data_IF_919558293446
#
_entry.id   IF_919558293446
#
_cell.length_a   1.000
_cell.length_b   1.000
_cell.length_c   1.000
_cell.angle_alpha   90.00
_cell.angle_beta   90.00
_cell.angle_gamma   90.00
#
_symmetry.space_group_name_H-M   'P 1'
#
loop_
_entity.id
_entity.type
_entity.pdbx_description
1 polymer ?
#
# COMPACT_ATOMS: atom_id res chain seq x y z
N UNK A 1 -35.41 31.62 25.60
CA UNK A 1 -34.26 31.03 24.02
C UNK A 1 -33.20 30.18 25.09
N UNK A 2 -33.16 28.79 25.55
CA UNK A 2 -32.29 28.34 25.77
C UNK A 2 -30.85 28.50 25.19
N UNK A 3 -29.99 29.25 24.96
CA UNK A 3 -28.91 29.33 24.47
C UNK A 3 -28.56 27.81 24.64
N UNK A 4 -28.39 26.62 23.93
CA UNK A 4 -28.11 25.44 23.68
C UNK A 4 -26.09 26.07 23.49
N UNK A 5 -25.16 26.18 24.69
CA UNK A 5 -24.44 25.83 24.34
C UNK A 5 -23.34 24.33 23.81
N UNK A 6 -23.40 24.28 22.46
CA UNK A 6 -22.61 23.70 21.95
C UNK A 6 -21.19 23.18 21.98
N UNK A 7 -21.39 22.62 23.61
CA UNK A 7 -19.46 22.25 23.62
C UNK A 7 -19.16 20.90 22.77
N UNK A 8 -18.19 21.19 21.61
CA UNK A 8 -17.55 20.08 20.69
C UNK A 8 -16.39 19.74 21.66
N UNK A 9 -16.31 18.57 21.35
CA UNK A 9 -15.07 17.92 22.35
C UNK A 9 -14.41 17.59 20.96
N UNK A 10 -12.80 18.02 21.28
CA UNK A 10 -11.82 17.27 19.83
C UNK A 10 -10.94 16.43 21.17
N UNK A 11 -11.11 14.92 20.08
CA UNK A 11 -9.88 13.85 21.05
C UNK A 11 -9.20 13.54 19.57
N UNK A 12 -7.67 13.80 20.04
CA UNK A 12 -6.87 12.70 18.95
C UNK A 12 -6.82 11.53 19.19
N UNK A 13 -7.09 10.97 17.93
CA UNK A 13 -6.32 9.08 17.90
C UNK A 13 -5.02 9.06 17.17
N UNK A 14 -4.27 8.67 17.96
CA UNK A 14 -3.09 8.69 17.32
C UNK A 14 -1.84 9.74 18.12
N UNK A 15 -0.39 9.85 17.87
CA UNK A 15 -0.17 8.92 16.63
C UNK A 15 0.31 7.73 17.16
N UNK A 16 0.49 7.43 18.68
CA UNK A 16 0.32 6.14 19.30
C UNK A 16 -1.23 5.58 19.83
N UNK A 17 -1.59 4.55 19.25
CA UNK A 17 -3.18 4.07 19.95
C UNK A 17 -2.79 2.49 19.57
N UNK A 18 -3.49 1.60 20.59
CA UNK A 18 -3.49 0.36 19.88
C UNK A 18 -4.53 -0.04 18.67
N UNK A 19 -5.29 0.75 18.25
CA UNK A 19 -5.74 0.57 16.99
C UNK A 19 -5.32 0.97 15.95
N UNK A 20 -4.16 1.47 16.36
CA UNK A 20 -3.23 1.87 15.02
C UNK A 20 -2.02 1.51 14.45
N UNK A 21 -1.75 0.90 13.65
CA UNK A 21 -0.23 -0.12 13.42
C UNK A 21 0.98 0.40 12.92
N UNK A 22 0.78 1.65 12.71
CA UNK A 22 1.76 2.86 12.07
C UNK A 22 1.15 4.47 12.87
N UNK A 23 1.99 5.22 12.83
CA UNK A 23 1.85 6.75 13.58
C UNK A 23 1.02 7.48 12.88
N UNK A 24 -0.46 7.11 12.53
CA UNK A 24 -1.45 8.20 12.19
C UNK A 24 -1.50 9.40 13.12
N UNK A 25 -1.96 10.44 13.01
CA UNK A 25 -2.93 11.25 13.99
C UNK A 25 -4.40 12.22 13.51
N UNK A 26 -5.25 11.27 14.17
CA UNK A 26 -6.65 11.78 13.26
C UNK A 26 -7.10 13.02 14.63
N UNK A 27 -7.79 14.06 13.98
CA UNK A 27 -8.28 15.01 15.10
C UNK A 27 -9.99 14.94 14.62
N UNK A 28 -10.66 14.04 15.72
CA UNK A 28 -12.20 14.28 15.67
C UNK A 28 -12.61 14.81 16.52
N UNK A 29 -13.78 16.03 15.82
CA UNK A 29 -14.39 16.68 16.10
C UNK A 29 -15.91 16.13 16.81
N UNK A 30 -16.35 15.78 17.77
CA UNK A 30 -17.59 15.42 18.10
C UNK A 30 -18.73 15.92 18.95
N UNK A 31 -19.71 16.30 18.29
CA UNK A 31 -20.65 16.46 19.20
C UNK A 31 -22.14 15.20 19.77
N UNK A 32 -21.59 15.04 21.24
CA UNK A 32 -21.78 14.21 22.23
C UNK A 32 -21.09 12.94 21.40
N UNK A 33 -21.58 11.69 20.88
CA UNK A 33 -20.89 9.89 19.97
C UNK A 33 -20.52 10.77 18.54
N UNK A 34 -21.47 11.58 17.40
CA UNK A 34 -21.30 11.54 16.23
C UNK A 34 -20.26 12.64 16.00
N UNK A 35 -19.43 12.16 15.03
CA UNK A 35 -18.32 12.98 14.45
C UNK A 35 -19.42 14.10 13.51
N UNK A 36 -18.60 15.44 13.76
CA UNK A 36 -18.81 16.69 12.89
C UNK A 36 -17.50 16.77 11.73
N UNK A 37 -16.27 16.54 12.40
CA UNK A 37 -15.23 17.06 11.76
C UNK A 37 -14.01 15.87 12.02
N UNK A 38 -13.53 15.87 10.53
CA UNK A 38 -12.16 14.71 11.00
C UNK A 38 -11.47 15.54 10.53
N UNK A 39 -10.14 15.86 11.27
CA UNK A 39 -9.08 16.37 10.33
C UNK A 39 -7.62 15.47 10.51
N UNK A 40 -7.07 14.84 9.02
CA UNK A 40 -6.39 13.98 8.94
C UNK A 40 -5.04 14.39 9.43
N UNK A 41 -4.29 14.00 10.21
CA UNK A 41 -2.41 14.82 10.23
C UNK A 41 -1.42 13.40 9.69
N UNK A 42 -0.95 13.82 9.10
CA UNK A 42 0.80 12.94 8.64
C UNK A 42 1.59 13.03 8.72
N UNK A 43 2.49 12.39 8.43
CA UNK A 43 3.99 12.91 8.15
C UNK A 43 5.19 12.36 9.47
N UNK A 44 4.41 11.40 10.18
CA UNK A 44 5.14 10.67 11.97
C UNK A 44 6.27 9.81 10.75
N UNK A 45 6.14 9.15 9.73
CA UNK A 45 6.84 8.20 9.03
C UNK A 45 7.65 8.94 7.71
N UNK A 46 7.87 10.59 7.76
CA UNK A 46 8.51 11.39 6.79
C UNK A 46 9.72 11.04 6.75
N UNK A 47 10.72 9.98 5.65
CA UNK A 47 11.51 8.96 5.74
C UNK A 47 12.79 10.15 4.40
N UNK A 48 11.98 10.90 3.91
CA UNK A 48 12.73 11.44 2.21
C UNK A 48 13.31 10.68 1.50
N UNK A 49 12.01 9.97 1.08
CA UNK A 49 13.04 8.87 0.35
C UNK A 49 13.02 9.30 -1.32
N UNK A 50 12.22 10.37 -1.33
CA UNK A 50 12.40 10.90 -3.02
C UNK A 50 14.09 11.75 -2.57
N UNK A 51 14.34 12.51 -1.86
CA UNK A 51 15.39 13.41 -1.80
C UNK A 51 16.50 12.35 -1.52
N UNK A 52 16.66 11.08 -1.20
CA UNK A 52 17.65 10.14 -0.91
C UNK A 52 17.76 9.47 -2.38
N UNK A 53 16.47 8.96 -3.13
CA UNK A 53 17.15 8.52 -4.35
C UNK A 53 17.23 9.58 -5.84
N UNK A 54 17.31 10.70 -5.61
CA UNK A 54 18.22 11.61 -6.32
C UNK A 54 19.72 11.61 -6.41
N UNK A 55 20.24 10.43 -5.07
CA UNK A 55 21.58 11.15 -4.85
C UNK A 55 21.86 9.34 -4.87
N UNK A 56 21.40 8.26 -5.40
CA UNK A 56 21.52 7.04 -5.66
C UNK A 56 21.48 6.53 -7.19
N UNK A 57 22.08 5.56 -7.28
CA UNK A 57 21.97 4.93 -8.44
C UNK A 57 20.61 4.16 -8.42
N UNK A 58 20.44 3.97 -10.06
CA UNK A 58 18.83 3.28 -10.41
C UNK A 58 18.76 1.86 -9.82
N UNK A 59 19.88 1.14 -9.57
CA UNK A 59 19.91 -0.17 -8.64
C UNK A 59 19.48 -0.24 -6.78
N UNK A 60 20.63 1.09 -6.70
CA UNK A 60 19.95 1.26 -4.97
C UNK A 60 18.56 2.04 -5.06
N UNK A 61 17.95 2.54 -6.05
CA UNK A 61 16.74 2.89 -5.99
C UNK A 61 15.71 1.92 -6.00
N UNK A 62 16.08 0.87 -6.40
CA UNK A 62 15.15 -0.33 -6.62
C UNK A 62 15.14 -0.96 -5.12
N UNK A 63 16.34 -1.27 -4.97
CA UNK A 63 16.43 -1.87 -3.17
C UNK A 63 15.64 -0.59 -2.27
N UNK A 64 15.35 0.88 -2.34
CA UNK A 64 14.96 1.96 -1.70
C UNK A 64 13.24 1.77 -1.66
N UNK A 65 13.07 1.18 -2.93
CA UNK A 65 11.43 1.10 -3.45
C UNK A 65 11.11 0.27 -3.17
N UNK A 66 11.42 -0.89 -2.93
CA UNK A 66 11.39 -2.11 -1.85
C UNK A 66 10.95 -2.16 -0.53
N UNK A 67 11.45 -0.90 0.41
CA UNK A 67 11.49 -0.67 1.66
C UNK A 67 11.03 0.62 1.96
N UNK A 68 9.77 0.73 1.01
CA UNK A 68 8.57 1.98 1.37
C UNK A 68 8.12 1.46 2.35
N UNK A 69 7.31 -0.30 2.13
CA UNK A 69 6.77 -0.84 3.06
C UNK A 69 6.70 -2.14 3.13
N UNK A 70 6.32 -2.51 4.05
CA UNK A 70 7.10 -4.21 4.71
C UNK A 70 6.41 -5.11 4.37
N UNK A 71 4.82 -4.52 3.72
CA UNK A 71 3.50 -5.39 3.37
C UNK A 71 3.52 -5.66 2.01
N UNK A 72 3.74 -4.38 0.86
CA UNK A 72 3.66 -4.17 -0.38
C UNK A 72 5.38 -3.90 -0.91
N UNK A 73 6.11 -4.79 -0.54
CA UNK A 73 7.76 -4.32 -0.76
C UNK A 73 7.91 -5.28 -2.37
N UNK A 74 7.63 -6.18 -2.90
CA UNK A 74 6.58 -6.75 -4.56
C UNK A 74 6.29 -5.49 -4.98
N UNK A 75 5.15 -5.10 -4.84
CA UNK A 75 4.63 -4.11 -5.28
C UNK A 75 5.07 -3.06 -5.29
N UNK A 76 5.90 -2.03 -4.85
CA UNK A 76 7.08 -1.18 -5.10
C UNK A 76 8.04 -1.17 -5.99
N UNK A 77 8.88 -2.32 -5.75
CA UNK A 77 9.82 -2.94 -6.44
C UNK A 77 9.60 -2.73 -7.89
N UNK A 78 8.01 -3.78 -8.11
CA UNK A 78 8.04 -4.26 -9.30
C UNK A 78 7.17 -2.24 -9.96
N UNK A 79 6.47 -1.86 -9.44
CA UNK A 79 6.00 -0.42 -10.17
C UNK A 79 7.31 0.76 -10.38
N UNK A 80 8.16 0.65 -9.71
CA UNK A 80 9.67 0.84 -10.22
C UNK A 80 10.43 0.50 -11.12
N UNK A 81 10.71 -0.27 -11.02
CA UNK A 81 11.44 -1.12 -12.28
C UNK A 81 10.22 -0.78 -13.52
N UNK A 82 9.08 -1.49 -13.67
CA UNK A 82 8.11 -0.76 -14.75
C UNK A 82 8.80 0.56 -15.38
N UNK A 83 8.40 1.37 -14.66
CA UNK A 83 8.75 3.04 -14.82
C UNK A 83 10.18 3.12 -15.67
N UNK A 84 10.68 2.46 -15.05
CA UNK A 84 12.32 2.63 -15.94
C UNK A 84 12.44 1.96 -16.80
N UNK A 85 11.76 0.69 -16.99
CA UNK A 85 12.03 0.34 -17.96
C UNK A 85 11.07 0.57 -19.44
N UNK A 86 10.10 1.06 -18.61
CA UNK A 86 9.22 1.78 -19.79
C UNK A 86 10.28 2.94 -20.28
N UNK A 87 11.10 3.92 -19.49
CA UNK A 87 11.50 5.31 -19.99
C UNK A 87 12.76 4.84 -20.71
N UNK A 88 13.39 3.79 -20.32
CA UNK A 88 14.62 2.94 -20.90
C UNK A 88 14.18 2.48 -22.09
N UNK A 89 13.40 1.89 -22.62
CA UNK A 89 12.81 1.11 -23.80
C UNK A 89 13.31 -0.25 -23.82
N UNK A 90 13.18 -0.90 -22.39
CA UNK A 90 13.40 -2.40 -21.94
C UNK A 90 12.24 -3.74 -22.07
N UNK A 91 12.67 -4.45 -22.93
CA UNK A 91 11.83 -5.43 -23.09
C UNK A 91 11.93 -6.40 -22.11
N UNK A 92 11.11 -7.20 -21.50
CA UNK A 92 10.88 -7.82 -20.19
C UNK A 92 10.97 -9.13 -21.06
N UNK A 93 11.64 -10.29 -20.83
CA UNK A 93 11.35 -11.73 -21.18
C UNK A 93 10.04 -12.20 -20.90
N UNK A 94 9.26 -12.73 -20.82
CA UNK A 94 7.91 -13.82 -21.19
C UNK A 94 8.03 -13.94 -19.44
N UNK A 95 9.23 -15.37 -19.42
CA UNK A 95 8.99 -16.07 -18.34
C UNK A 95 9.19 -15.40 -17.06
N UNK A 96 9.64 -14.28 -16.99
CA UNK A 96 9.99 -13.12 -16.25
C UNK A 96 8.93 -12.62 -15.55
N UNK A 97 8.02 -11.92 -16.65
CA UNK A 97 6.40 -11.78 -16.24
C UNK A 97 5.67 -12.45 -15.99
N UNK A 98 5.97 -13.39 -15.98
CA UNK A 98 4.92 -14.94 -15.06
C UNK A 98 5.21 -14.91 -13.76
N UNK A 99 6.69 -14.61 -13.20
CA UNK A 99 7.40 -14.74 -12.19
C UNK A 99 6.95 -14.03 -11.66
N UNK A 100 6.75 -12.29 -11.79
CA UNK A 100 6.32 -11.34 -11.45
C UNK A 100 5.22 -11.28 -11.11
N UNK A 101 4.36 -11.97 -11.54
CA UNK A 101 2.73 -12.31 -11.10
C UNK A 101 2.71 -13.36 -10.49
N UNK A 102 3.42 -14.18 -10.26
CA UNK A 102 3.16 -15.20 -8.81
C UNK A 102 3.30 -14.66 -7.84
N UNK A 103 4.28 -13.95 -7.80
CA UNK A 103 5.07 -13.07 -6.77
C UNK A 103 4.10 -12.37 -6.55
N UNK A 104 3.49 -11.40 -7.13
CA UNK A 104 2.46 -10.47 -7.07
C UNK A 104 1.33 -10.61 -6.50
N UNK A 105 0.75 -11.88 -6.68
CA UNK A 105 -0.06 -12.79 -6.34
C UNK A 105 -0.39 -13.68 -5.17
N UNK A 106 0.96 -14.01 -4.80
CA UNK A 106 1.57 -14.33 -3.70
C UNK A 106 1.31 -13.38 -2.24
N UNK A 107 1.67 -11.96 -3.11
CA UNK A 107 1.91 -10.76 -1.87
C UNK A 107 0.38 -10.46 -1.89
N UNK A 108 -0.58 -10.62 -2.86
CA UNK A 108 -1.92 -10.17 -2.44
C UNK A 108 -2.35 -10.72 -1.43
N UNK A 109 -2.14 -12.17 -1.56
CA UNK A 109 -3.20 -13.09 -1.06
C UNK A 109 -2.28 -12.81 0.88
N UNK A 110 -1.44 -13.07 1.06
CA UNK A 110 -0.78 -12.42 2.58
C UNK A 110 -1.38 -11.25 3.12
N UNK A 111 -1.47 -10.17 2.36
CA UNK A 111 -1.57 -8.73 2.42
C UNK A 111 -3.30 -9.12 2.79
N UNK A 112 -3.84 -9.68 1.82
CA UNK A 112 -5.85 -9.69 2.81
C UNK A 112 -6.01 -10.30 3.59
N UNK A 113 -5.02 -11.61 3.72
CA UNK A 113 -5.52 -12.24 5.19
C UNK A 113 -4.91 -11.61 6.14
N UNK A 114 -4.09 -10.70 6.00
CA UNK A 114 -3.52 -9.94 7.22
C UNK A 114 -4.40 -8.62 7.27
N UNK A 115 -4.70 -8.63 6.73
CA UNK A 115 -6.20 -6.85 6.82
C UNK A 115 -7.26 -7.71 7.45
N UNK A 116 -7.64 -8.75 6.81
CA UNK A 116 -9.07 -9.10 7.58
C UNK A 116 -8.93 -9.69 8.75
N UNK A 117 -7.48 -9.81 9.52
CA UNK A 117 -7.26 -10.06 10.55
C UNK A 117 -7.12 -8.76 11.56
N UNK A 118 -6.75 -7.86 11.09
CA UNK A 118 -7.09 -6.70 11.86
C UNK A 118 -8.03 -6.06 12.27
N UNK A 119 -8.87 -6.05 10.99
CA UNK A 119 -9.86 -5.83 10.48
C UNK A 119 -11.19 -6.82 11.92
N UNK A 120 -11.09 -8.07 11.95
CA UNK A 120 -11.60 -9.26 12.89
C UNK A 120 -10.91 -8.78 14.42
N UNK A 121 -9.51 -8.27 14.78
CA UNK A 121 -9.59 -7.81 16.07
C UNK A 121 -9.92 -6.42 15.98
N UNK A 122 -9.94 -5.64 15.40
CA UNK A 122 -10.84 -4.53 15.64
C UNK A 122 -12.25 -4.05 15.94
N UNK A 123 -12.98 -5.34 15.81
CA UNK A 123 -14.18 -5.35 16.55
C UNK A 123 -14.04 -6.42 17.42
N UNK A 124 -13.14 -6.89 17.65
CA UNK A 124 -12.94 -7.38 19.53
C UNK A 124 -12.94 -9.32 18.78
N UNK A 125 -12.70 -9.63 17.76
CA UNK A 125 -12.30 -11.41 17.35
C UNK A 125 -11.03 -11.27 17.39
N UNK A 126 -10.67 -11.95 18.13
CA UNK A 126 -8.63 -11.82 18.63
C UNK A 126 -8.65 -13.69 18.12
N UNK A 127 -9.60 -14.50 18.21
CA UNK A 127 -9.49 -15.20 17.69
C UNK A 127 -9.50 -15.63 15.75
N UNK A 128 -9.95 -14.57 15.65
CA UNK A 128 -10.12 -14.75 14.17
C UNK A 128 -8.77 -13.93 13.31
N UNK A 129 -7.92 -13.02 14.25
CA UNK A 129 -6.38 -12.52 14.21
C UNK A 129 -5.78 -13.71 13.86
N UNK A 130 -5.72 -14.22 15.11
CA UNK A 130 -4.60 -15.44 15.40
C UNK A 130 -4.95 -16.62 13.85
N UNK A 131 -6.14 -17.20 13.82
CA UNK A 131 -6.26 -17.91 12.94
C UNK A 131 -5.72 -17.68 11.20
N UNK A 132 -6.34 -16.42 11.12
CA UNK A 132 -5.97 -15.24 9.72
C UNK A 132 -4.39 -15.70 9.20
N UNK A 133 -3.82 -15.00 10.42
CA UNK A 133 -2.16 -15.51 10.68
C UNK A 133 -1.55 -16.17 10.84
N UNK A 134 -2.06 -17.39 11.57
CA UNK A 134 -1.59 -18.72 11.12
C UNK A 134 -1.86 -19.32 9.71
N UNK A 135 -3.02 -19.12 9.31
CA UNK A 135 -2.88 -19.33 7.43
C UNK A 135 -1.86 -18.30 7.07
N UNK A 136 -1.45 -17.72 6.95
CA UNK A 136 -0.84 -16.19 6.28
C UNK A 136 0.50 -16.84 6.58
N UNK A 137 0.98 -17.73 7.18
CA UNK A 137 2.66 -18.15 7.49
C UNK A 137 2.79 -19.33 6.04
N UNK A 138 2.27 -19.88 5.70
CA UNK A 138 2.09 -20.57 4.60
C UNK A 138 2.34 -19.86 3.47
N UNK A 139 2.06 -18.65 3.06
CA UNK A 139 2.34 -17.69 1.90
C UNK A 139 4.02 -17.67 2.43
N UNK A 140 3.85 -16.66 3.25
CA UNK A 140 5.29 -16.46 3.58
C UNK A 140 6.20 -17.05 3.25
N UNK A 141 6.43 -18.64 3.93
CA UNK A 141 7.63 -19.94 3.97
C UNK A 141 7.76 -19.72 2.36
N UNK A 142 6.49 -19.93 1.52
CA UNK A 142 6.92 -19.91 0.42
C UNK A 142 7.68 -18.50 -0.55
N UNK A 143 7.65 -17.29 -0.38
CA UNK A 143 7.94 -15.93 -0.04
C UNK A 143 9.40 -16.45 0.18
N UNK A 144 9.33 -17.10 1.62
CA UNK A 144 11.19 -16.92 1.92
C UNK A 144 11.69 -18.26 1.17
N UNK A 145 11.01 -19.12 0.70
CA UNK A 145 11.93 -20.50 0.00
C UNK A 145 12.67 -19.48 -1.40
N UNK A 146 11.23 -18.90 -2.05
CA UNK A 146 11.93 -18.16 -3.17
C UNK A 146 12.91 -17.01 -3.12
N UNK A 147 12.74 -15.97 -2.06
CA UNK A 147 12.90 -14.47 -1.76
C UNK A 147 14.28 -14.68 -0.91
N UNK A 148 13.99 -15.63 0.05
CA UNK A 148 15.09 -15.71 1.07
C UNK A 148 14.75 -15.27 2.69
N UNK A 149 13.86 -14.20 2.00
CA UNK A 149 13.41 -13.87 3.45
C UNK A 149 11.77 -13.64 3.24
N UNK A 150 11.66 -13.46 4.67
CA UNK A 150 9.74 -13.58 4.84
C UNK A 150 9.05 -12.24 4.08
N UNK A 151 10.01 -11.38 4.58
CA UNK A 151 9.86 -9.89 3.60
C UNK A 151 10.47 -9.36 3.35
N UNK A 152 10.55 -8.23 2.09
CA UNK A 152 11.65 -7.53 1.58
C UNK A 152 12.40 -8.54 0.92
N UNK A 153 11.76 -9.03 -0.45
CA UNK A 153 12.32 -10.46 -1.09
C UNK A 153 13.30 -10.37 -1.94
N UNK A 154 13.61 -9.32 -2.70
CA UNK A 154 14.71 -8.78 -3.54
C UNK A 154 14.44 -9.36 -4.43
N UNK A 155 13.54 -9.99 -5.22
CA UNK A 155 12.81 -10.61 -6.51
C UNK A 155 12.93 -10.36 -7.92
N UNK A 156 12.41 -9.38 -7.41
CA UNK A 156 12.05 -8.43 -8.74
C UNK A 156 13.54 -7.16 -9.18
N UNK A 157 14.10 -7.17 -10.04
CA UNK A 157 15.40 -5.84 -11.37
C UNK A 157 14.88 -5.69 -12.27
N UNK A 158 15.27 -4.30 -12.72
CA UNK A 158 15.42 -3.87 -14.29
C UNK A 158 15.30 -4.38 -15.54
N UNK A 159 14.61 -4.62 -16.15
CA UNK A 159 15.23 -6.14 -17.42
C UNK A 159 14.70 -7.49 -16.47
N UNK A 160 13.86 -7.79 -15.75
CA UNK A 160 13.49 -9.08 -15.46
C UNK A 160 13.05 -9.54 -14.08
N UNK A 161 13.35 -10.66 -13.76
CA UNK A 161 13.82 -11.23 -12.36
C UNK A 161 15.08 -11.61 -11.84
N UNK A 162 15.63 -11.99 -10.49
CA UNK A 162 16.81 -12.45 -9.65
C UNK A 162 16.34 -13.78 -9.21
N UNK A 163 15.91 -14.29 -9.43
CA UNK A 163 15.59 -15.69 -9.17
C UNK A 163 14.47 -16.57 -9.93
N UNK A 164 14.65 -17.61 -10.67
CA UNK A 164 13.64 -18.68 -11.02
C UNK A 164 13.06 -19.30 -10.02
N UNK A 165 11.81 -19.77 -10.33
CA UNK A 165 10.65 -20.79 -9.72
C UNK A 165 11.17 -22.27 -10.33
N UNK A 166 11.64 -22.82 -9.38
CA UNK A 166 11.93 -24.46 -9.55
C UNK A 166 10.73 -25.15 -9.31
N UNK A 167 10.75 -26.37 -9.54
CA UNK A 167 9.63 -26.87 -9.88
C UNK A 167 9.41 -27.77 -7.61
N UNK A 168 10.13 -27.67 -7.02
CA UNK A 168 9.96 -27.58 -5.60
C UNK A 168 9.08 -26.69 -5.30
N UNK A 169 9.41 -25.73 -5.67
CA UNK A 169 8.21 -24.15 -5.45
C UNK A 169 6.57 -24.00 -6.14
N UNK A 170 7.01 -24.81 -7.66
CA UNK A 170 5.56 -24.85 -8.14
C UNK A 170 4.89 -25.59 -7.44
N UNK A 171 5.64 -26.92 -6.64
CA UNK A 171 5.09 -28.37 -6.01
C UNK A 171 3.88 -27.69 -4.83
N UNK A 172 5.14 -27.00 -4.03
CA UNK A 172 4.76 -26.04 -2.41
C UNK A 172 3.59 -24.40 -2.79
N UNK A 173 3.68 -24.35 -3.97
CA UNK A 173 2.65 -23.27 -4.59
C UNK A 173 1.32 -23.71 -4.39
N UNK A 174 1.60 -24.93 -5.40
CA UNK A 174 -0.33 -25.93 -5.82
C UNK A 174 -0.72 -26.46 -4.79
N UNK A 175 0.17 -27.27 -3.26
CA UNK A 175 -0.03 -27.58 -1.95
C UNK A 175 -0.75 -26.26 -1.32
N UNK A 176 -0.24 -25.25 -1.25
CA UNK A 176 -0.65 -24.15 -0.33
C UNK A 176 -2.08 -23.89 -0.85
N UNK A 177 -2.26 -23.77 -2.55
CA UNK A 177 -3.42 -23.30 -3.57
C UNK A 177 -4.90 -24.60 -2.92
N UNK A 178 -4.34 -25.95 -2.32
CA UNK A 178 -5.06 -27.04 -2.56
C UNK A 178 -5.41 -26.41 -1.12
N UNK A 179 -4.53 -26.47 -0.07
CA UNK A 179 -4.91 -26.06 1.29
C UNK A 179 -5.99 -25.06 1.84
N UNK A 180 -5.80 -23.79 1.15
CA UNK A 180 -5.92 -22.83 0.83
C UNK A 180 -7.94 -22.56 0.82
N UNK A 181 -8.03 -23.63 -0.33
CA UNK A 181 -9.23 -23.71 -1.20
C UNK A 181 -10.53 -24.60 -0.14
N UNK A 182 -9.29 -25.90 0.34
CA UNK A 182 -10.18 -26.44 1.34
C UNK A 182 -10.63 -26.07 2.33
N UNK A 183 -9.68 -25.61 3.90
CA UNK A 183 -9.59 -25.67 4.79
C UNK A 183 -9.83 -24.00 5.20
N UNK A 184 -9.06 -23.16 4.41
CA UNK A 184 -8.70 -21.44 4.95
C UNK A 184 -10.17 -20.77 4.28
N UNK A 185 -10.40 -20.98 3.21
CA UNK A 185 -11.48 -19.71 2.77
C UNK A 185 -12.67 -20.12 2.96
N UNK A 186 -13.41 -21.46 3.30
CA UNK A 186 -14.67 -21.97 3.87
C UNK A 186 -14.77 -21.33 4.88
N UNK A 187 -13.86 -21.05 5.74
CA UNK A 187 -13.74 -20.41 7.69
C UNK A 187 -13.97 -19.02 7.40
N UNK A 188 -12.98 -18.64 6.24
CA UNK A 188 -13.41 -16.90 6.32
C UNK A 188 -14.73 -16.74 5.83
N UNK A 189 -14.99 -16.99 4.37
CA UNK A 189 -15.88 -17.02 4.32
C UNK A 189 -17.37 -17.15 5.23
N UNK A 190 -17.27 -18.20 5.86
CA UNK A 190 -18.29 -18.31 6.62
C UNK A 190 -18.42 -16.88 8.07
N UNK A 191 -17.06 -16.51 8.42
CA UNK A 191 -16.93 -15.77 9.16
C UNK A 191 -17.47 -14.04 8.60
N UNK A 192 -16.72 -14.07 7.27
CA UNK A 192 -17.20 -12.75 7.31
C UNK A 192 -18.07 -12.04 6.29
N UNK A 193 -18.77 -13.24 5.59
CA UNK A 193 -19.64 -12.94 4.57
C UNK A 193 -21.04 -13.50 5.16
N UNK A 194 -21.30 -14.57 6.45
CA UNK A 194 -22.29 -15.07 6.97
C UNK A 194 -22.48 -14.74 8.69
N UNK A 195 -21.46 -14.46 9.64
CA UNK A 195 -21.42 -14.33 10.84
C UNK A 195 -22.47 -12.86 11.12
N UNK A 196 -23.62 -13.06 11.51
CA UNK A 196 -24.29 -11.94 12.54
C UNK A 196 -23.68 -10.81 12.80
N UNK A 197 -22.59 -11.29 13.79
CA UNK A 197 -21.95 -10.22 14.58
C UNK A 197 -21.05 -9.12 13.91
N UNK A 198 -20.49 -10.12 12.88
CA UNK A 198 -19.71 -9.16 11.79
C UNK A 198 -20.55 -8.51 10.85
N UNK A 199 -21.58 -8.96 10.59
CA UNK A 199 -22.64 -8.34 9.66
C UNK A 199 -22.71 -6.99 10.29
N UNK A 200 -23.34 -7.37 11.44
CA UNK A 200 -23.71 -6.06 12.68
C UNK A 200 -22.67 -5.01 12.68
N UNK A 201 -21.35 -5.25 12.71
CA UNK A 201 -20.16 -4.45 13.17
C UNK A 201 -19.89 -3.74 11.82
N UNK A 202 -20.00 -4.35 10.69
CA UNK A 202 -19.12 -3.77 9.46
C UNK A 202 -20.31 -3.14 8.48
N UNK A 203 -21.41 -3.45 8.58
CA UNK A 203 -22.27 -2.88 7.69
C UNK A 203 -22.70 -1.54 8.43
N UNK A 204 -22.80 -0.89 7.11
CA UNK A 204 -23.43 0.64 7.16
C UNK A 204 -22.49 1.42 7.68
N UNK A 205 -21.44 1.07 8.12
CA UNK A 205 -20.27 1.83 8.94
C UNK A 205 -19.43 2.52 8.22
N UNK A 206 -19.03 3.65 7.98
CA UNK A 206 -17.91 4.15 7.06
C UNK A 206 -18.42 4.05 5.17
N UNK A 207 -19.43 4.32 5.36
CA UNK A 207 -20.00 4.40 3.77
C UNK A 207 -19.37 5.61 3.15
N UNK A 208 -18.64 5.02 1.81
CA UNK A 208 -18.22 5.59 0.86
C UNK A 208 -19.54 5.54 -0.70
N UNK A 209 -20.02 6.69 -1.11
CA UNK A 209 -21.06 6.52 -1.88
C UNK A 209 -19.74 6.86 -3.16
N UNK A 210 -20.42 5.40 -4.24
CA UNK A 210 -19.94 5.78 -5.42
C UNK A 210 -19.46 7.14 -6.21
N UNK A 211 -20.26 8.13 -5.93
CA UNK A 211 -19.89 9.72 -5.88
C UNK A 211 -18.20 10.21 -5.41
N UNK A 212 -18.48 9.61 -4.10
CA UNK A 212 -18.06 10.50 -3.41
C UNK A 212 -16.59 9.39 -3.42
N UNK A 213 -16.17 7.89 -3.83
CA UNK A 213 -14.77 7.15 -4.02
C UNK A 213 -14.71 7.93 -5.24
N UNK A 214 -16.07 8.28 -6.28
CA UNK A 214 -15.02 8.98 -7.60
C UNK A 214 -14.35 10.68 -7.06
N UNK A 215 -15.35 11.41 -6.92
CA UNK A 215 -14.17 12.92 -6.51
C UNK A 215 -13.56 12.70 -5.60
N UNK A 216 -13.04 11.53 -4.61
CA UNK A 216 -11.78 11.43 -3.93
C UNK A 216 -10.59 10.68 -4.39
N UNK A 217 -10.84 10.00 -6.13
CA UNK A 217 -10.26 9.23 -6.09
C UNK A 217 -10.09 7.91 -5.91
N UNK A 218 -10.89 7.28 -5.00
CA UNK A 218 -10.54 6.46 -4.37
C UNK A 218 -10.07 4.77 -4.99
N UNK A 219 -8.86 4.26 -4.28
CA UNK A 219 -8.42 2.96 -5.28
C UNK A 219 -8.52 1.75 -4.87
N UNK A 220 -8.34 0.32 -5.20
CA UNK A 220 -8.55 -0.82 -5.14
C UNK A 220 -9.70 -1.21 -4.31
N UNK A 221 -9.45 -1.82 -3.14
CA UNK A 221 -11.16 -2.57 -2.59
C UNK A 221 -12.07 -1.52 -1.94
N UNK A 222 -11.20 -0.40 -2.00
CA UNK A 222 -12.26 0.70 -1.30
C UNK A 222 -12.81 1.36 -2.72
N UNK A 223 -12.14 1.55 -3.80
CA UNK A 223 -13.22 1.53 -4.77
C UNK A 223 -14.26 1.06 -5.27
N UNK A 224 -13.65 -0.78 -5.64
CA UNK A 224 -14.29 -1.53 -6.10
C UNK A 224 -15.56 -1.76 -4.69
N UNK A 225 -15.40 -1.83 -3.65
CA UNK A 225 -16.76 -1.79 -2.19
C UNK A 225 -17.33 -1.43 -2.61
N UNK A 226 -17.20 0.15 -2.98
CA UNK A 226 -18.13 1.12 -3.34
C UNK A 226 -18.78 1.27 -5.07
N UNK A 227 -18.56 0.21 -5.66
CA UNK A 227 -19.16 -0.89 -7.02
C UNK A 227 -18.41 0.08 -7.78
N UNK A 228 -17.17 0.69 -8.12
CA UNK A 228 -16.38 0.92 -9.19
C UNK A 228 -15.97 -0.28 -9.76
N UNK A 229 -15.78 -0.40 -10.68
CA UNK A 229 -15.27 -1.73 -11.38
C UNK A 229 -14.16 -1.29 -11.98
N UNK A 230 -12.84 -1.05 -11.59
CA UNK A 230 -11.74 -0.29 -11.71
C UNK A 230 -10.53 -1.58 -11.19
N UNK A 231 -9.29 -2.03 -12.28
CA UNK A 231 -8.67 -2.64 -11.37
C UNK A 231 -7.26 -2.50 -12.86
N UNK A 232 -6.42 -2.25 -12.21
CA UNK A 232 -4.89 -1.53 -13.39
C UNK A 232 -4.78 -3.26 -14.03
N UNK A 233 -4.70 -3.85 -13.66
CA UNK A 233 -4.26 -5.26 -14.18
C UNK A 233 -5.22 -5.65 -15.62
N UNK A 234 -6.66 -4.96 -14.88
CA UNK A 234 -7.62 -5.49 -16.65
C UNK A 234 -7.47 -4.48 -17.33
N UNK A 235 -7.34 -2.94 -16.92
CA UNK A 235 -8.26 -1.91 -17.25
C UNK A 235 -6.81 -1.50 -18.18
N UNK A 236 -5.49 -1.47 -17.96
CA UNK A 236 -4.70 -1.48 -18.67
C UNK A 236 -4.04 -2.46 -19.38
N UNK A 237 -4.70 -3.93 -19.18
CA UNK A 237 -3.65 -4.65 -20.06
C UNK A 237 -2.11 -4.94 -19.82
N UNK A 238 -2.32 -5.10 -18.20
CA UNK A 238 -0.96 -5.06 -17.88
C UNK A 238 -0.10 -6.69 -17.83
N UNK A 239 1.10 -6.47 -18.73
CA UNK A 239 1.74 -7.53 -18.87
C UNK A 239 0.93 -8.82 -19.57
N UNK A 240 1.41 -9.93 -18.45
CA UNK A 240 0.78 -11.13 -18.70
C UNK A 240 -0.55 -11.56 -17.88
N UNK A 241 -0.85 -10.85 -17.42
CA UNK A 241 -2.48 -10.57 -16.69
C UNK A 241 -3.81 -10.74 -17.65
N UNK A 242 -4.06 -9.87 -19.00
CA UNK A 242 -4.79 -10.55 -20.12
C UNK A 242 -5.31 -11.78 -20.06
N UNK A 243 -4.14 -12.68 -20.66
CA UNK A 243 -4.02 -14.24 -21.13
C UNK A 243 -4.47 -14.51 -19.66
N UNK A 244 -4.30 -14.55 -18.59
CA UNK A 244 -4.61 -15.15 -17.51
C UNK A 244 -5.79 -15.08 -16.72
N UNK A 245 -6.84 -14.51 -17.19
CA UNK A 245 -8.27 -14.23 -17.38
C UNK A 245 -8.89 -13.10 -15.62
N UNK A 246 -7.44 -12.12 -15.80
CA UNK A 246 -8.13 -10.99 -14.46
C UNK A 246 -9.28 -10.61 -14.61
N UNK A 247 -10.28 -10.35 -13.68
CA UNK A 247 -11.67 -9.79 -13.51
C UNK A 247 -11.59 -9.09 -12.29
N UNK A 248 -12.39 -8.03 -12.26
CA UNK A 248 -12.03 -6.88 -11.27
C UNK A 248 -13.87 -7.17 -10.53
N UNK A 249 -13.12 -7.54 -8.94
CA UNK A 249 -13.67 -8.49 -7.90
C UNK A 249 -14.78 -6.94 -7.48
N UNK A 250 -16.48 -7.10 -7.65
CA UNK A 250 -17.40 -6.46 -6.62
C UNK A 250 -17.81 -6.82 -5.56
N UNK A 251 -18.49 -6.46 -4.70
CA UNK A 251 -19.32 -6.69 -3.60
C UNK A 251 -20.79 -7.57 -4.57
N UNK A 252 -21.51 -6.82 -5.49
CA UNK A 252 -22.49 -7.48 -6.17
C UNK A 252 -22.40 -8.67 -6.94
N UNK A 253 -21.24 -9.38 -7.08
CA UNK A 253 -21.48 -10.54 -7.25
C UNK A 253 -21.03 -11.70 -5.92
N UNK A 254 -20.97 -11.34 -4.39
CA UNK A 254 -21.14 -12.15 -3.53
C UNK A 254 -22.61 -11.83 -2.74
N UNK A 255 -22.75 -10.72 -2.31
CA UNK A 255 -23.70 -9.84 -1.74
C UNK A 255 -25.29 -9.80 -2.54
N UNK A 256 -25.37 -9.71 -4.08
CA UNK A 256 -26.24 -9.05 -4.58
C UNK A 256 -26.15 -7.23 -4.46
N UNK A 257 -26.24 -6.71 -3.41
CA UNK A 257 -26.15 -5.35 -2.84
C UNK A 257 -24.95 -4.29 -3.25
N UNK A 258 -24.50 -3.17 -3.53
CA UNK A 258 -23.82 -2.44 -3.14
C UNK A 258 -23.98 -1.39 -2.13
N UNK A 259 -23.32 -1.25 -0.91
CA UNK A 259 -23.62 0.03 0.06
C UNK A 259 -22.37 0.58 0.17
N UNK A 260 -21.46 0.23 -0.25
CA UNK A 260 -19.84 0.74 -0.03
C UNK A 260 -19.37 0.98 1.54
N UNK A 261 -19.67 0.38 2.02
CA UNK A 261 -19.05 0.14 3.44
C UNK A 261 -17.72 -0.69 3.96
N UNK A 262 -17.72 -0.77 4.97
CA UNK A 262 -16.67 -2.03 5.20
C UNK A 262 -17.05 -3.21 5.11
N UNK A 263 -18.29 -4.05 5.39
CA UNK A 263 -18.58 -5.03 4.74
C UNK A 263 -18.12 -5.59 3.66
N UNK A 264 -19.10 -4.18 2.41
CA UNK A 264 -18.27 -4.76 1.04
C UNK A 264 -16.80 -4.46 0.73
N UNK A 265 -16.24 -3.48 1.55
CA UNK A 265 -14.93 -3.98 1.43
C UNK A 265 -13.97 -4.84 1.76
N UNK A 266 -14.66 -5.76 2.63
CA UNK A 266 -13.91 -7.11 3.38
C UNK A 266 -14.81 -8.35 1.85
N UNK A 267 -15.60 -8.02 1.55
CA UNK A 267 -16.04 -9.16 0.45
C UNK A 267 -15.12 -9.25 -0.70
N UNK A 268 -14.57 -7.97 -1.38
CA UNK A 268 -13.81 -7.68 -2.08
C UNK A 268 -12.93 -8.36 -1.99
N UNK A 269 -12.03 -8.11 -1.08
CA UNK A 269 -10.80 -8.87 -0.25
C UNK A 269 -10.91 -10.07 -0.14
N UNK A 270 -12.03 -10.57 0.43
CA UNK A 270 -12.20 -12.40 0.34
C UNK A 270 -12.24 -13.18 -1.41
N UNK A 271 -12.80 -11.97 -2.15
CA UNK A 271 -12.69 -12.49 -3.04
C UNK A 271 -11.49 -12.83 -3.77
N UNK A 272 -11.25 -11.44 -3.80
CA UNK A 272 -9.46 -11.19 -4.46
C UNK A 272 -8.56 -12.18 -3.80
N UNK A 273 -8.86 -12.79 -2.99
CA UNK A 273 -7.91 -14.09 -2.62
C UNK A 273 -8.48 -15.36 -3.47
N UNK A 274 -9.29 -15.76 -3.92
CA UNK A 274 -9.58 -16.38 -4.77
C UNK A 274 -9.19 -16.22 -6.27
N UNK A 275 -9.38 -15.35 -6.38
CA UNK A 275 -8.81 -14.41 -7.80
C UNK A 275 -7.38 -15.22 -7.72
N UNK A 276 -6.65 -14.52 -7.00
CA UNK A 276 -5.12 -14.63 -6.72
C UNK A 276 -4.98 -16.12 -7.19
N UNK A 277 -5.88 -16.79 -6.27
CA UNK A 277 -5.59 -18.43 -6.27
C UNK A 277 -5.52 -19.21 -7.56
N UNK A 278 -6.59 -18.53 -8.34
CA UNK A 278 -6.74 -19.01 -10.14
C UNK A 278 -6.01 -18.20 -10.56
N UNK A 279 -5.33 -17.13 -10.84
CA UNK A 279 -4.23 -16.13 -11.49
C UNK A 279 -2.91 -17.73 -11.54
N UNK A 280 -2.62 -18.00 -10.24
CA UNK A 280 -1.67 -18.29 -10.04
C UNK A 280 -1.39 -19.37 -10.34
N UNK A 281 -2.56 -20.44 -10.40
CA UNK A 281 -2.22 -22.08 -10.68
C UNK A 281 -2.71 -21.91 -12.71
N UNK A 282 -3.08 -20.93 -13.28
CA UNK A 282 -3.07 -20.57 -14.34
C UNK A 282 -1.64 -20.29 -15.08
N UNK A 283 -0.90 -19.37 -13.99
CA UNK A 283 0.50 -19.11 -14.67
C UNK A 283 0.91 -19.83 -14.40
N UNK A 284 1.11 -20.72 -13.51
CA UNK A 284 2.42 -21.68 -13.25
C UNK A 284 1.86 -23.14 -14.10
N UNK A 285 0.93 -23.09 -15.09
CA UNK A 285 0.22 -24.40 -16.33
C UNK A 285 1.02 -23.60 -17.18
N UNK A 286 0.88 -22.34 -17.54
CA UNK A 286 1.14 -21.41 -18.67
C UNK A 286 2.77 -20.73 -19.07
N UNK A 287 3.55 -20.68 -17.98
CA UNK A 287 4.32 -20.22 -17.96
C UNK A 287 5.44 -21.33 -18.74
N UNK A 288 6.36 -19.93 -20.09
CA UNK A 288 7.23 -20.64 -20.85
C UNK A 288 8.73 -20.96 -20.27
N UNK A 289 9.27 -21.76 -20.60
CA UNK A 289 10.76 -21.68 -20.62
C UNK A 289 11.18 -20.60 -21.33
N UNK A 290 12.44 -19.83 -20.70
CA UNK A 290 13.01 -19.11 -21.43
C UNK A 290 14.22 -18.43 -20.27
N UNK A 291 14.38 -16.79 -20.93
CA UNK A 291 15.65 -16.36 -20.37
C UNK A 291 14.15 -15.25 -18.75
N UNK A 292 14.97 -15.38 -17.47
CA UNK A 292 13.95 -14.52 -16.90
C UNK A 292 15.08 -13.04 -16.77
N UNK A 293 16.25 -12.76 -17.64
CA UNK A 293 16.53 -11.60 -17.43
C UNK A 293 16.93 -10.82 -18.99
N UNK A 294 16.62 -9.84 -19.55
CA UNK A 294 16.83 -8.98 -20.30
C UNK A 294 18.00 -8.65 -20.97
N UNK A 295 18.94 -9.05 -20.01
CA UNK A 295 20.69 -8.61 -19.61
C UNK A 295 21.46 -9.81 -18.79
N UNK A 296 22.57 -10.27 -20.03
CA UNK A 296 23.53 -11.47 -19.02
C UNK A 296 24.11 -10.73 -17.80
N UNK A 297 24.51 -9.56 -17.99
CA UNK A 297 25.40 -8.81 -17.11
C UNK A 297 24.56 -7.60 -16.34
N UNK A 298 24.46 -7.56 -14.88
CA UNK A 298 23.78 -6.05 -14.65
C UNK A 298 24.42 -5.16 -15.13
N UNK A 299 25.92 -4.64 -15.27
CA UNK A 299 26.49 -3.60 -15.32
C UNK A 299 26.33 -2.63 -16.85
N UNK A 300 25.44 -3.83 -17.55
CA UNK A 300 25.37 -3.51 -18.85
C UNK A 300 23.69 -2.32 -18.69
N UNK A 301 23.20 -2.97 -17.53
CA UNK A 301 22.01 -2.38 -17.45
C UNK A 301 22.18 -0.65 -17.04
N UNK A 302 23.49 -0.70 -16.10
CA UNK A 302 23.35 0.79 -15.75
C UNK A 302 23.89 1.88 -17.05
N UNK A 303 24.72 0.67 -17.65
CA UNK A 303 25.35 1.55 -19.23
C UNK A 303 24.51 2.20 -19.99
N UNK A 304 23.24 1.65 -20.03
CA UNK A 304 21.90 1.62 -20.83
C UNK A 304 21.37 2.49 -19.86
N UNK A 305 21.05 2.70 -18.67
CA UNK A 305 20.57 3.80 -18.08
C UNK A 305 20.97 5.10 -17.80
N UNK A 306 22.65 4.77 -17.44
CA UNK A 306 22.96 6.31 -17.84
C UNK A 306 23.18 6.86 -19.61
N UNK A 307 22.62 6.54 -20.08
CA UNK A 307 22.36 6.85 -21.78
C UNK A 307 21.25 7.39 -22.02
N UNK A 308 19.70 6.97 -21.03
CA UNK A 308 18.78 7.02 -20.77
C UNK A 308 18.53 8.54 -21.18
N UNK A 309 16.97 8.98 -21.15
CA UNK A 309 17.29 10.29 -21.26
C UNK A 309 14.99 10.01 -21.79
N UNK A 310 14.68 11.04 -20.71
CA UNK A 310 13.20 10.95 -21.12
C UNK A 310 12.05 10.96 -19.60
N UNK A 311 10.88 10.12 -20.06
CA UNK A 311 9.96 10.16 -18.60
C UNK A 311 9.38 8.54 -19.22
N UNK A 312 9.25 8.20 -17.69
CA UNK A 312 8.15 7.32 -17.61
C UNK A 312 7.25 6.40 -16.59
N UNK A 313 5.91 6.10 -16.23
CA UNK A 313 5.19 6.44 -15.57
C UNK A 313 5.40 4.52 -15.60
N UNK A 314 5.24 3.85 -14.23
CA UNK A 314 4.88 2.34 -14.20
C UNK A 314 3.67 2.57 -13.26
N UNK A 315 3.02 1.73 -13.79
CA UNK A 315 1.57 1.88 -12.78
C UNK A 315 1.38 0.14 -12.30
N UNK A 316 0.81 -0.03 -11.39
CA UNK A 316 0.08 -1.51 -11.25
C UNK A 316 -0.77 -2.10 -10.06
N UNK A 317 -1.21 -2.83 -9.83
CA UNK A 317 -2.79 -2.65 -9.30
C UNK A 317 -1.70 -3.46 -7.42
N UNK A 318 -1.53 -2.99 -7.01
CA UNK A 318 -0.98 -3.31 -5.54
C UNK A 318 -2.34 -3.90 -4.70
N UNK A 319 -2.03 -4.79 -3.44
CA UNK A 319 -2.90 -5.31 -2.68
C UNK A 319 -4.01 -3.99 -1.85
N UNK A 320 -3.83 -3.15 -1.71
CA UNK A 320 -4.08 -1.61 -1.71
C UNK A 320 -5.44 -0.85 -2.81
N UNK A 321 -4.59 -1.00 -3.97
CA UNK A 321 -5.11 -0.15 -4.72
C UNK A 321 -4.20 -0.02 -6.06
N UNK A 322 -4.54 0.76 -6.84
CA UNK A 322 -3.63 1.14 -7.89
C UNK A 322 -2.47 1.98 -7.60
N UNK A 323 -1.07 1.54 -7.39
CA UNK A 323 -0.20 2.16 -7.43
C UNK A 323 0.98 2.73 -8.60
N UNK A 324 1.22 4.19 -8.52
CA UNK A 324 2.05 4.81 -9.61
C UNK A 324 3.37 5.03 -8.88
N UNK A 325 4.06 4.97 -10.28
CA UNK A 325 5.63 5.65 -9.94
C UNK A 325 6.43 5.91 -11.33
N UNK A 326 6.58 7.30 -10.91
CA UNK A 326 6.80 8.51 -12.20
C UNK A 326 8.77 8.29 -12.41
N UNK A 327 9.53 8.17 -12.96
CA UNK A 327 10.67 8.62 -13.21
C UNK A 327 11.18 9.51 -14.36
N UNK A 328 12.11 10.38 -13.82
CA UNK A 328 12.71 11.05 -14.90
C UNK A 328 13.94 10.75 -14.84
N UNK A 329 14.65 10.33 -16.37
CA UNK A 329 16.32 9.89 -16.76
C UNK A 329 16.66 11.65 -17.21
N UNK A 330 17.87 11.96 -16.93
CA UNK A 330 18.86 13.04 -17.53
C UNK A 330 19.81 11.84 -17.87
N UNK A 331 20.49 12.51 -19.26
CA UNK A 331 21.63 11.93 -19.97
C UNK A 331 22.71 12.21 -19.22
N UNK A 332 24.05 10.97 -18.71
CA UNK A 332 24.54 10.96 -17.80
C UNK A 332 24.61 11.17 -16.32
N UNK A 333 23.51 10.74 -15.64
CA UNK A 333 23.28 10.86 -14.54
C UNK A 333 23.25 9.16 -14.34
N UNK A 334 23.83 9.27 -13.46
CA UNK A 334 23.77 7.70 -12.86
C UNK A 334 22.58 7.44 -12.04
N UNK A 335 21.11 7.75 -11.51
CA UNK A 335 20.19 7.74 -11.39
C UNK A 335 19.42 8.78 -11.43
N UNK A 336 18.24 8.49 -11.17
CA UNK A 336 16.76 9.11 -11.40
C UNK A 336 17.11 10.97 -11.20
N UNK A 337 17.13 12.10 -11.96
CA UNK A 337 16.69 13.30 -12.14
C UNK A 337 15.67 13.37 -11.05
N UNK A 338 14.65 12.80 -11.30
CA UNK A 338 13.55 12.49 -10.53
C UNK A 338 13.00 11.33 -10.37
N UNK A 339 12.15 10.85 -9.15
CA UNK A 339 11.43 10.14 -8.61
C UNK A 339 10.52 10.48 -7.85
N UNK A 340 8.74 9.68 -8.36
CA UNK A 340 7.69 10.39 -7.25
C UNK A 340 7.01 9.19 -7.76
N UNK A 341 6.47 8.70 -6.18
CA UNK A 341 5.01 7.62 -6.41
C UNK A 341 4.56 8.36 -5.70
N UNK A 342 3.15 7.16 -6.08
CA UNK A 342 1.90 7.60 -5.77
C UNK A 342 1.09 6.36 -5.25
N UNK A 343 0.79 6.25 -4.23
CA UNK A 343 0.19 5.26 -3.27
C UNK A 343 -1.31 4.88 -3.32
N UNK A 344 -1.86 4.14 -3.12
CA UNK A 344 -3.23 4.32 -3.63
C UNK A 344 -3.97 4.63 -1.51
N UNK A 345 -3.13 4.58 -0.51
CA UNK A 345 -4.10 4.68 0.51
C UNK A 345 -3.86 6.06 0.71
N UNK A 346 -3.35 6.82 0.22
CA UNK A 346 -3.41 8.16 0.58
C UNK A 346 -4.67 9.08 -0.43
N UNK A 347 -5.32 9.10 -1.49
CA UNK A 347 -6.75 8.90 -1.72
C UNK A 347 -7.59 8.68 -0.55
N UNK A 348 -7.51 6.86 -0.32
CA UNK A 348 -8.37 6.41 0.27
C UNK A 348 -8.84 6.90 1.78
N UNK A 349 -7.72 7.59 2.33
CA UNK A 349 -7.66 8.35 3.55
C UNK A 349 -8.57 9.43 3.72
N UNK A 350 -8.44 10.35 2.61
CA UNK A 350 -9.28 11.22 2.66
C UNK A 350 -10.88 11.06 2.15
N UNK A 351 -10.72 10.10 1.49
CA UNK A 351 -12.28 9.05 1.00
C UNK A 351 -13.05 8.66 2.55
N UNK A 352 -12.57 7.83 3.12
CA UNK A 352 -12.68 7.25 4.75
C UNK A 352 -13.30 8.27 6.04
N UNK A 353 -11.99 9.35 5.28
CA UNK A 353 -12.14 10.88 6.56
C UNK A 353 -13.29 11.54 6.16
N UNK A 354 -13.90 11.85 5.02
CA UNK A 354 -15.39 12.48 4.66
C UNK A 354 -16.37 11.38 4.82
N UNK A 355 -16.19 9.91 4.84
CA UNK A 355 -17.25 9.10 5.32
C UNK A 355 -17.56 8.96 6.39
N UNK A 356 -15.95 9.20 7.53
CA UNK A 356 -16.94 9.41 8.84
C UNK A 356 -17.66 10.41 9.67
N UNK A 357 -17.35 11.47 8.56
CA UNK A 357 -18.86 12.56 8.85
C UNK A 357 -20.05 12.12 9.33
N UNK A 358 -20.90 12.10 10.75
CA UNK A 358 -22.22 11.58 11.00
C UNK A 358 -21.89 10.40 11.73
N UNK A 359 -21.16 9.60 11.61
CA UNK A 359 -20.70 8.42 12.16
C UNK A 359 -20.52 7.98 13.89
N UNK A 360 -20.70 7.35 14.20
CA UNK A 360 -19.94 7.20 15.69
C UNK A 360 -18.87 7.03 15.74
N UNK A 361 -18.23 7.12 17.25
CA UNK A 361 -16.87 7.44 17.14
C UNK A 361 -16.40 5.89 17.37
N UNK A 362 -17.35 5.36 17.69
CA UNK A 362 -16.89 3.07 17.64
C UNK A 362 -16.41 3.12 16.59
N UNK A 363 -17.01 3.84 15.20
CA UNK A 363 -16.92 3.08 13.95
C UNK A 363 -15.73 3.71 13.33
N UNK A 364 -15.03 4.65 13.62
CA UNK A 364 -13.82 5.30 13.32
C UNK A 364 -12.40 4.39 12.94
N UNK A 365 -12.43 2.79 14.41
CA UNK A 365 -11.22 2.42 14.07
C UNK A 365 -11.95 0.89 12.98
N UNK A 366 -12.55 0.85 13.09
CA UNK A 366 -13.03 -0.41 11.61
C UNK A 366 -13.31 0.56 10.81
N UNK A 367 -13.55 1.59 9.70
CA UNK A 367 -13.39 2.30 8.86
C UNK A 367 -12.11 2.67 8.68
N UNK A 368 -11.36 3.31 9.42
CA UNK A 368 -9.74 3.38 8.91
C UNK A 368 -9.04 1.96 8.83
N UNK A 369 -8.66 0.93 9.68
CA UNK A 369 -8.68 -0.47 9.58
C UNK A 369 -9.00 -0.88 8.11
N UNK A 370 -10.34 -0.90 7.71
CA UNK A 370 -11.04 -1.25 6.17
C UNK A 370 -10.39 -0.77 5.30
N UNK A 371 -9.41 0.49 5.24
CA UNK A 371 -8.49 0.47 3.77
C UNK A 371 -7.45 0.10 4.00
N UNK A 372 -7.09 -0.69 5.28
CA UNK A 372 -5.40 -1.31 5.36
C UNK A 372 -4.31 0.34 4.92
N UNK A 373 -4.65 1.05 6.02
CA UNK A 373 -3.88 1.96 5.89
C UNK A 373 -2.46 1.96 5.98
N UNK A 374 -1.16 2.30 5.00
CA UNK A 374 0.19 2.47 4.97
C UNK A 374 0.44 3.44 4.72
N UNK A 375 0.41 3.67 6.27
CA UNK A 375 1.51 5.24 6.61
C UNK A 375 3.01 5.53 5.57
N UNK A 376 3.78 4.19 6.13
CA UNK A 376 5.00 4.31 5.55
C UNK A 376 4.99 4.67 4.25
N UNK A 377 4.07 4.51 2.98
CA UNK A 377 3.86 4.63 1.90
C UNK A 377 3.20 6.23 1.70
N UNK A 378 2.28 6.60 2.66
CA UNK A 378 1.41 7.68 2.61
C UNK A 378 1.90 9.30 2.94
N UNK A 379 2.89 8.76 3.75
CA UNK A 379 3.36 9.98 4.67
C UNK A 379 4.01 10.75 4.03
N UNK A 380 3.79 11.87 2.72
CA UNK A 380 3.72 12.92 2.02
C UNK A 380 3.83 14.57 3.28
N UNK A 381 4.81 15.34 3.77
CA UNK A 381 4.12 16.58 3.91
C UNK A 381 4.46 17.55 2.65
N UNK A 382 3.32 17.85 2.25
CA UNK A 382 3.62 19.58 0.99
C UNK A 382 2.90 20.11 2.23
N UNK A 383 3.73 21.82 2.61
CA UNK A 383 3.44 22.75 3.18
C UNK A 383 3.14 23.58 2.54
N UNK A 384 1.73 23.89 2.55
CA UNK A 384 1.02 24.79 2.01
C UNK A 384 0.43 26.16 2.86
N UNK A 385 0.92 27.42 2.49
CA UNK A 385 0.49 28.23 3.12
C UNK A 385 -0.72 28.66 3.13
N UNK A 386 -1.72 28.25 4.39
CA UNK A 386 -3.21 28.46 4.01
C UNK A 386 -3.83 30.00 3.30
N UNK A 387 -2.87 30.84 4.16
CA UNK A 387 -3.20 32.19 3.45
C UNK A 387 -3.08 32.71 2.08
N UNK A 388 -1.82 32.02 1.34
CA UNK A 388 -1.09 32.31 0.13
C UNK A 388 -1.24 31.11 -0.73
N UNK A 389 -1.63 30.13 -0.92
CA UNK A 389 -1.62 28.98 -1.79
C UNK A 389 0.17 28.41 -1.67
N UNK A 390 0.43 29.12 -1.68
CA UNK A 390 2.13 29.10 -1.94
C UNK A 390 2.57 27.69 -1.16
N UNK A 391 2.98 26.68 -2.12
CA UNK A 391 4.07 25.35 -1.74
C UNK A 391 5.32 25.67 -1.37
N UNK A 392 5.57 25.65 -0.11
CA UNK A 392 6.82 25.85 0.54
C UNK A 392 7.27 24.72 0.54
N UNK A 393 8.89 23.92 0.06
CA UNK A 393 9.34 22.48 0.56
C UNK A 393 10.13 23.27 1.81
N UNK A 394 9.36 22.37 2.67
CA UNK A 394 10.49 22.83 4.22
C UNK A 394 11.45 21.76 3.91
N UNK A 395 12.70 22.70 4.26
CA UNK A 395 13.61 22.04 4.11
C UNK A 395 14.23 21.04 5.53
N UNK A 396 14.93 19.99 5.79
CA UNK A 396 15.26 19.82 7.31
C UNK A 396 15.84 20.98 7.89
N UNK A 397 16.56 21.84 7.84
CA UNK A 397 17.04 23.10 8.43
C UNK A 397 15.95 23.75 9.10
N UNK A 398 14.69 24.25 8.06
CA UNK A 398 13.31 24.81 8.37
C UNK A 398 12.61 23.75 9.67
N UNK A 399 12.68 22.42 9.07
CA UNK A 399 12.03 21.74 10.26
C UNK A 399 12.51 21.66 11.20
N UNK A 400 13.98 21.76 11.96
CA UNK A 400 14.83 21.81 12.55
C UNK A 400 14.24 23.56 13.12
N UNK A 401 14.37 24.72 12.36
CA UNK A 401 13.65 25.97 13.10
C UNK A 401 12.78 25.75 13.73
N UNK A 402 11.92 24.94 12.98
CA UNK A 402 10.31 24.70 13.96
C UNK A 402 10.03 24.19 14.91
N UNK A 403 10.62 23.38 14.86
CA UNK A 403 10.86 22.37 16.25
C UNK A 403 11.62 23.13 17.28
N UNK A 404 12.19 23.93 16.91
CA UNK A 404 13.02 24.49 18.14
C UNK A 404 12.03 25.76 18.53
N UNK A 405 12.02 26.59 17.64
CA UNK A 405 10.75 27.92 18.28
C UNK A 405 9.73 26.91 18.92
N UNK A 406 9.06 25.65 18.46
CA UNK A 406 7.55 24.97 19.26
C UNK A 406 8.19 24.46 20.73
N UNK A 407 9.54 24.08 20.49
CA UNK A 407 10.10 24.12 21.92
C UNK A 407 10.17 24.26 22.85
N UNK A 408 10.98 26.09 22.34
CA UNK A 408 11.15 27.04 23.22
C UNK A 408 9.51 28.20 23.84
N UNK A 409 8.47 27.44 22.44
CA UNK A 409 7.38 28.28 23.76
C UNK A 409 6.55 26.90 24.25
N UNK A 410 7.11 25.89 24.70
CA UNK A 410 6.73 25.22 25.54
C UNK A 410 7.22 25.17 26.71
N UNK A 411 8.46 25.44 26.28
CA UNK A 411 9.37 25.50 27.86
C UNK A 411 10.53 26.31 27.44
N UNK A 412 10.56 27.68 28.11
CA UNK A 412 11.04 29.00 27.93
C UNK A 412 12.57 28.89 28.22
N UNK A 413 12.69 28.00 29.09
CA UNK A 413 13.73 27.82 30.17
C UNK A 413 14.92 27.22 29.59
N UNK A 414 14.37 26.31 28.67
CA UNK A 414 15.26 25.34 27.69
C UNK A 414 17.00 26.10 27.22
N UNK A 415 18.23 25.74 27.96
CA UNK A 415 19.39 26.05 27.50
C UNK A 415 20.16 25.58 26.70
N UNK A 416 19.32 24.49 26.20
CA UNK A 416 20.18 24.07 24.83
C UNK A 416 20.19 23.97 23.85
N UNK A 417 21.47 24.73 23.17
CA UNK A 417 21.41 24.70 21.83
C UNK A 417 22.03 23.39 20.82
N UNK A 418 20.64 23.23 20.13
CA UNK A 418 20.95 22.39 19.15
C UNK A 418 21.86 22.08 18.13
N UNK A 419 23.22 22.24 17.78
CA UNK A 419 23.76 22.18 16.99
C UNK A 419 23.85 20.85 16.41
N UNK A 420 24.41 20.43 14.96
CA UNK A 420 24.53 19.62 14.22
C UNK A 420 25.88 18.65 15.08
N UNK A 421 25.24 17.54 15.92
CA UNK A 421 26.12 16.58 16.09
C UNK A 421 26.39 15.85 14.92
N UNK A 422 27.82 15.69 14.48
CA UNK A 422 28.00 14.97 13.19
C UNK A 422 28.43 15.41 12.19
N UNK A 423 29.29 16.12 11.56
CA UNK A 423 30.36 15.52 10.37
C UNK A 423 31.37 15.65 11.46
N UNK A 424 32.28 14.56 11.23
CA UNK A 424 33.06 14.49 11.51
C UNK A 424 34.23 14.76 10.54
N UNK A 425 34.58 15.92 9.80
CA UNK A 425 35.71 15.98 9.43
C UNK A 425 37.26 15.41 10.41
N UNK A 426 37.70 14.41 10.29
CA UNK A 426 38.58 13.75 10.17
C UNK A 426 39.89 14.37 9.33
N UNK A 427 40.27 15.67 9.98
CA UNK A 427 41.78 16.42 9.61
C UNK A 427 42.65 15.92 10.40
N UNK A 428 43.79 15.36 9.71
CA UNK A 428 44.96 14.89 10.18
C UNK A 428 44.82 13.41 10.84
#
# INVERSE_FOLDING_TARGET
MNEKIEYWVKIPIGPIHPALEEPEKFIITLDGERIINVDVKLGYNLRGLEWIAMRRNWIQVLYLAERICGICSFSHNHTYARAVEEMAGIEVPERAEYIRVIIGELERIHSHLLNLGVVAHTIGYDTVLHLSWLARERVMDILEDIGGNRVNYAGNMIGGVRRDIKDRHKRAILEMIQYYRQEVMPKVEEIFLYDPTVEARLRDSGVIPKRVAIEYSAQGPTARGSGIRKDVRYNEKLGVYPDLGVKPVTPKEFTGVVKGDVFDRMVVRVGEIWNSMEIIERALDQMPEGKIKAFPKDNLILVKLKKAEGEGIGRYEAPRGELIHYVRAEKGKDGPAKWKMREPTFPNLFAVARALVGEQLADVPVAIASIDPCLSCTDRVAVIDANTGKRKILTEVDLLKESIKKTKEINPNIKARPERIGIGRCML
#
